data_IF_270861029495
#
_entry.id   IF_270861029495
#
_cell.length_a   1.000
_cell.length_b   1.000
_cell.length_c   1.000
_cell.angle_alpha   90.00
_cell.angle_beta   90.00
_cell.angle_gamma   90.00
#
_symmetry.space_group_name_H-M   'P 1'
#
loop_
_entity.id
_entity.type
_entity.pdbx_description
1 polymer ?
#
# COMPACT_ATOMS: atom_id res chain seq x y z
N UNK A 1 -1.63 51.56 61.56
CA UNK A 1 -1.49 50.04 62.72
C UNK A 1 -0.09 50.46 63.34
N UNK A 2 0.01 50.89 64.48
CA UNK A 2 1.00 50.99 65.49
C UNK A 2 1.60 49.02 65.95
N UNK A 3 2.74 48.79 64.93
CA UNK A 3 3.43 47.06 65.35
C UNK A 3 4.30 47.80 66.65
N UNK A 4 3.78 46.97 67.61
CA UNK A 4 4.45 46.72 69.05
C UNK A 4 6.07 46.11 68.92
N UNK A 5 7.23 46.61 68.92
CA UNK A 5 8.32 46.09 69.26
C UNK A 5 8.15 45.42 70.97
N UNK A 6 8.19 44.06 70.65
CA UNK A 6 8.63 43.35 71.72
C UNK A 6 9.97 43.37 72.09
N UNK A 7 10.39 44.52 73.20
CA UNK A 7 11.64 44.30 74.16
C UNK A 7 11.23 43.62 75.58
N UNK A 8 12.21 42.12 75.21
CA UNK A 8 11.93 41.68 76.97
C UNK A 8 13.23 42.09 77.18
N UNK A 9 13.38 43.24 78.28
CA UNK A 9 14.19 43.47 79.00
C UNK A 9 14.76 42.70 80.02
N UNK A 10 15.70 42.03 80.46
CA UNK A 10 16.12 41.26 81.57
C UNK A 10 18.04 41.96 81.25
N UNK A 11 18.06 42.06 81.98
CA UNK A 11 19.44 42.70 82.65
C UNK A 11 20.74 42.28 82.43
N UNK A 12 21.86 42.94 82.60
CA UNK A 12 22.88 42.46 82.15
C UNK A 12 23.85 42.46 80.93
N UNK A 13 24.86 43.53 80.32
CA UNK A 13 25.78 43.39 80.62
C UNK A 13 26.59 43.16 79.02
N UNK A 14 25.68 42.87 78.31
CA UNK A 14 26.63 42.51 76.77
C UNK A 14 26.14 43.46 75.58
N UNK A 15 26.88 43.74 74.90
CA UNK A 15 26.63 44.71 73.54
C UNK A 15 25.03 44.05 72.66
N UNK A 16 23.87 44.23 72.90
CA UNK A 16 22.99 43.65 72.21
C UNK A 16 23.24 44.17 70.54
N UNK A 17 23.78 43.38 69.46
CA UNK A 17 23.73 44.50 68.60
C UNK A 17 23.05 43.73 67.45
N UNK A 18 21.36 44.64 67.98
CA UNK A 18 20.05 44.22 67.42
C UNK A 18 19.97 44.86 66.07
N UNK A 19 19.86 43.49 65.13
CA UNK A 19 19.75 43.52 63.68
C UNK A 19 18.92 44.29 63.50
N UNK A 20 18.80 45.79 63.62
CA UNK A 20 17.32 46.41 63.23
C UNK A 20 16.97 46.09 61.55
N UNK A 21 16.46 45.08 60.98
CA UNK A 21 15.72 44.88 60.07
C UNK A 21 14.31 45.33 60.18
N UNK A 22 14.65 47.04 59.67
CA UNK A 22 13.27 47.41 59.90
C UNK A 22 11.86 47.00 58.82
N UNK A 23 10.89 46.93 59.05
CA UNK A 23 10.00 46.74 58.80
C UNK A 23 9.82 47.18 57.61
N UNK A 24 10.19 48.57 56.80
CA UNK A 24 10.34 49.34 55.92
C UNK A 24 10.78 48.99 54.70
N UNK A 25 12.28 47.67 54.95
CA UNK A 25 12.48 46.85 54.55
C UNK A 25 11.95 45.77 54.26
N UNK A 26 10.94 44.72 54.92
CA UNK A 26 10.45 43.78 55.03
C UNK A 26 9.42 44.60 53.64
N UNK A 27 8.93 45.29 53.74
CA UNK A 27 8.02 45.70 52.99
C UNK A 27 8.27 46.38 51.53
N UNK A 28 9.19 46.54 51.15
CA UNK A 28 9.68 46.94 50.18
C UNK A 28 10.75 45.25 49.30
N UNK A 29 10.65 44.41 49.85
CA UNK A 29 11.54 43.08 49.49
C UNK A 29 9.96 42.22 49.06
N UNK A 30 9.08 42.14 49.64
CA UNK A 30 7.39 41.17 49.07
C UNK A 30 7.73 42.17 47.41
N UNK A 31 7.27 43.37 47.07
CA UNK A 31 6.69 43.65 46.04
C UNK A 31 8.14 44.19 44.89
N UNK A 32 9.54 43.58 45.50
CA UNK A 32 10.21 43.29 44.56
C UNK A 32 10.52 41.61 43.90
N UNK A 33 10.30 40.57 44.83
CA UNK A 33 10.12 39.56 44.72
C UNK A 33 9.26 39.03 43.74
N UNK A 34 8.13 39.97 43.91
CA UNK A 34 6.50 39.37 43.40
C UNK A 34 6.90 39.90 41.88
N UNK A 35 7.51 40.80 41.30
CA UNK A 35 7.68 41.36 39.85
C UNK A 35 8.98 40.62 39.63
N UNK A 36 9.95 40.25 40.46
CA UNK A 36 11.21 39.08 39.75
C UNK A 36 9.95 38.13 39.02
N UNK A 37 9.31 37.36 39.97
CA UNK A 37 8.34 36.46 39.81
C UNK A 37 7.49 36.63 38.32
N UNK A 38 6.61 37.38 38.30
CA UNK A 38 5.91 38.42 37.30
C UNK A 38 6.86 38.45 36.06
N UNK A 39 8.11 38.68 36.06
CA UNK A 39 8.55 39.13 35.30
C UNK A 39 9.66 37.56 34.49
N UNK A 40 9.54 36.61 35.51
CA UNK A 40 9.98 35.25 34.76
C UNK A 40 8.99 34.33 34.14
N UNK A 41 7.77 34.64 34.59
CA UNK A 41 6.39 33.98 34.40
C UNK A 41 6.07 34.85 32.75
N UNK A 42 6.68 35.85 32.67
CA UNK A 42 6.23 36.79 31.75
C UNK A 42 6.97 36.45 30.38
N UNK A 43 8.24 35.91 30.65
CA UNK A 43 9.09 35.40 29.70
C UNK A 43 8.90 33.95 29.34
N UNK A 44 8.29 33.14 30.40
CA UNK A 44 8.19 31.79 30.15
C UNK A 44 6.84 31.60 29.17
N UNK A 45 5.72 32.41 29.56
CA UNK A 45 4.67 32.78 28.25
C UNK A 45 5.00 33.08 27.12
N UNK A 46 5.82 34.29 27.38
CA UNK A 46 5.88 34.95 25.50
C UNK A 46 6.91 33.36 25.00
N UNK A 47 7.66 32.58 25.58
CA UNK A 47 8.37 31.25 25.31
C UNK A 47 7.31 30.24 24.48
N UNK A 48 6.08 30.24 25.19
CA UNK A 48 5.55 29.32 25.02
C UNK A 48 4.54 29.70 24.15
N UNK A 49 4.46 31.30 23.61
CA UNK A 49 3.52 31.56 23.11
C UNK A 49 4.59 31.56 21.57
N UNK A 50 5.59 31.36 21.49
CA UNK A 50 6.05 31.14 20.21
C UNK A 50 6.41 29.65 20.10
N UNK A 51 6.05 28.89 20.70
CA UNK A 51 6.05 27.61 20.70
C UNK A 51 4.48 27.11 20.12
N UNK A 52 3.76 27.42 20.46
CA UNK A 52 2.32 27.33 20.09
C UNK A 52 2.40 27.73 18.34
N UNK A 53 2.85 28.66 18.25
CA UNK A 53 3.03 29.66 16.90
C UNK A 53 3.47 28.39 15.88
N UNK A 54 4.68 27.95 16.53
CA UNK A 54 5.51 27.15 15.87
C UNK A 54 4.31 25.72 15.34
N UNK A 55 3.92 25.32 16.38
CA UNK A 55 3.37 23.93 15.98
C UNK A 55 1.91 24.31 15.53
N UNK A 56 1.16 25.49 15.54
CA UNK A 56 0.21 25.61 14.73
C UNK A 56 0.64 25.91 12.94
N UNK A 57 2.01 26.24 12.76
CA UNK A 57 2.44 25.87 11.31
C UNK A 57 2.80 24.98 10.74
N UNK A 58 3.51 23.68 11.75
CA UNK A 58 3.49 22.39 11.57
C UNK A 58 1.78 21.40 11.21
N UNK A 59 1.28 22.46 12.48
CA UNK A 59 0.06 21.20 11.68
C UNK A 59 -0.65 21.50 10.65
N UNK A 60 -0.80 22.98 10.61
CA UNK A 60 -1.33 23.32 9.03
C UNK A 60 -0.39 22.99 7.52
N UNK A 61 0.76 23.01 7.87
CA UNK A 61 1.51 21.53 7.06
C UNK A 61 0.95 20.67 6.68
N UNK A 62 0.76 19.55 7.73
CA UNK A 62 0.33 18.39 8.02
C UNK A 62 -0.92 18.28 7.60
N UNK A 63 -1.55 19.23 7.87
CA UNK A 63 -3.45 19.29 6.92
C UNK A 63 -2.84 19.51 5.76
N UNK A 64 -2.78 20.28 4.92
CA UNK A 64 -2.27 21.06 3.61
C UNK A 64 -1.30 18.75 3.10
N UNK A 65 -0.80 18.92 3.86
CA UNK A 65 -0.61 17.38 3.30
C UNK A 65 -1.35 16.27 3.57
N UNK A 66 -1.94 16.44 4.15
CA UNK A 66 -2.80 15.49 4.38
C UNK A 66 -3.76 15.37 3.14
N UNK A 67 -4.34 16.41 3.16
CA UNK A 67 -5.27 17.05 2.11
C UNK A 67 -4.63 16.40 0.82
N UNK A 68 -3.41 16.40 0.06
CA UNK A 68 -2.35 16.21 -1.10
C UNK A 68 -2.52 14.73 -1.23
N UNK A 69 -2.08 13.70 0.15
CA UNK A 69 -2.42 12.87 -0.25
C UNK A 69 -3.74 12.17 -0.28
N UNK A 70 -4.79 12.83 -0.11
CA UNK A 70 -6.33 12.48 0.26
C UNK A 70 -6.35 12.12 -1.52
N UNK A 71 -6.24 13.19 -2.16
CA UNK A 71 -5.98 13.40 -3.78
C UNK A 71 -5.40 12.43 -4.36
N UNK A 72 -4.22 11.73 -4.14
CA UNK A 72 -3.75 11.27 -4.90
C UNK A 72 -4.46 9.43 -4.13
N UNK A 73 -4.56 9.44 -3.19
CA UNK A 73 -5.19 8.09 -2.70
C UNK A 73 -6.94 7.96 -3.98
N UNK A 74 -7.62 9.01 -3.99
CA UNK A 74 -8.47 9.23 -5.07
C UNK A 74 -7.91 9.01 -6.18
N UNK A 75 -7.37 9.29 -6.69
CA UNK A 75 -6.52 8.73 -7.88
C UNK A 75 -6.32 7.61 -8.35
N UNK A 76 -5.19 7.33 -7.22
CA UNK A 76 -5.12 5.85 -7.27
C UNK A 76 -6.24 4.49 -7.64
N UNK A 77 -7.53 5.06 -6.65
CA UNK A 77 -8.63 4.25 -6.15
C UNK A 77 -9.02 4.35 -7.86
N UNK A 78 -9.16 5.33 -8.47
CA UNK A 78 -9.95 5.91 -10.13
C UNK A 78 -9.09 4.90 -11.26
N UNK A 79 -7.83 5.14 -11.15
CA UNK A 79 -7.34 4.17 -12.10
C UNK A 79 -6.91 2.72 -11.51
N UNK A 80 -7.23 2.18 -10.61
CA UNK A 80 -7.42 0.93 -10.10
C UNK A 80 -8.34 0.66 -10.72
N UNK A 81 -9.83 1.17 -10.56
CA UNK A 81 -10.98 1.27 -11.42
C UNK A 81 -10.89 0.25 -12.97
N UNK A 82 -10.53 2.03 -13.74
CA UNK A 82 -10.09 1.49 -14.51
C UNK A 82 -9.15 0.29 -15.10
N UNK A 83 -7.98 0.16 -14.57
CA UNK A 83 -7.26 -1.06 -14.99
C UNK A 83 -8.34 -2.30 -14.85
N UNK A 84 -9.44 -2.89 -13.64
CA UNK A 84 -9.87 -3.81 -13.68
C UNK A 84 -11.39 -3.90 -14.79
N UNK A 85 -11.73 -2.84 -15.18
CA UNK A 85 -12.31 -2.80 -16.63
C UNK A 85 -12.17 -3.12 -17.60
N UNK A 86 -10.60 -2.63 -18.13
CA UNK A 86 -9.84 -2.47 -19.10
C UNK A 86 -9.56 -4.51 -18.94
N UNK A 87 -9.28 -4.74 -18.11
CA UNK A 87 -9.14 -6.18 -18.25
C UNK A 87 -10.28 -7.09 -18.56
N UNK A 88 -11.39 -6.86 -17.92
CA UNK A 88 -12.90 -7.16 -18.30
C UNK A 88 -12.87 -7.07 -19.62
N UNK A 89 -12.84 -6.03 -20.20
CA UNK A 89 -13.08 -5.80 -21.55
C UNK A 89 -12.07 -6.70 -22.45
N UNK A 90 -10.46 -6.47 -22.25
CA UNK A 90 -9.82 -7.33 -22.94
C UNK A 90 -9.80 -9.01 -22.84
N UNK A 91 -10.60 -9.31 -21.59
CA UNK A 91 -11.24 -10.71 -21.60
C UNK A 91 -12.18 -10.98 -22.40
N UNK A 92 -13.04 -10.00 -22.52
CA UNK A 92 -14.28 -9.84 -23.88
C UNK A 92 -14.13 -10.26 -24.71
N UNK A 93 -13.04 -9.35 -25.21
CA UNK A 93 -12.57 -9.00 -26.82
C UNK A 93 -11.19 -10.55 -27.12
N UNK A 94 -10.90 -11.45 -26.22
CA UNK A 94 -10.10 -12.42 -26.81
C UNK A 94 -10.91 -13.67 -26.64
N UNK A 95 -12.43 -13.86 -25.73
CA UNK A 95 -13.64 -14.37 -25.95
C UNK A 95 -13.93 -14.60 -27.20
N UNK A 96 -14.35 -12.98 -27.79
CA UNK A 96 -14.98 -12.96 -29.15
C UNK A 96 -13.85 -13.40 -29.90
N UNK A 97 -12.75 -13.13 -29.95
CA UNK A 97 -11.73 -13.33 -31.16
C UNK A 97 -11.26 -15.01 -31.38
N UNK A 98 -11.58 -15.66 -30.05
CA UNK A 98 -11.65 -17.02 -30.34
C UNK A 98 -13.30 -17.92 -30.77
N UNK A 99 -14.34 -16.91 -30.46
CA UNK A 99 -15.19 -17.72 -31.38
C UNK A 99 -15.30 -17.27 -32.49
N UNK A 100 -14.74 -16.44 -32.72
CA UNK A 100 -14.92 -16.21 -34.23
C UNK A 100 -13.85 -16.67 -35.25
N UNK A 101 -12.90 -17.26 -34.74
CA UNK A 101 -11.63 -18.22 -35.09
C UNK A 101 -11.18 -19.66 -34.78
N UNK A 102 -12.21 -20.03 -34.16
CA UNK A 102 -12.39 -21.72 -33.60
C UNK A 102 -12.31 -22.01 -34.90
N UNK A 103 -11.32 -22.87 -35.67
CA UNK A 103 -11.39 -23.86 -36.92
C UNK A 103 -11.38 -25.33 -36.07
N UNK A 104 -12.59 -26.39 -35.89
CA UNK A 104 -12.36 -27.34 -35.85
C UNK A 104 -12.79 -28.42 -36.86
N UNK A 105 -11.47 -29.48 -36.90
CA UNK A 105 -10.86 -30.02 -38.51
C UNK A 105 -11.54 -31.47 -37.45
N UNK A 106 -11.83 -32.23 -38.48
CA UNK A 106 -12.05 -34.02 -38.24
C UNK A 106 -13.82 -34.18 -37.79
N UNK A 107 -14.63 -33.58 -38.10
CA UNK A 107 -16.25 -33.25 -38.06
C UNK A 107 -16.55 -33.71 -39.27
N UNK A 108 -17.71 -34.94 -38.94
CA UNK A 108 -18.09 -35.34 -40.47
C UNK A 108 -19.83 -35.07 -40.49
N UNK A 109 -19.90 -34.04 -41.49
CA UNK A 109 -21.02 -33.24 -41.44
C UNK A 109 -22.01 -34.60 -42.38
N UNK A 110 -23.33 -34.68 -41.73
CA UNK A 110 -24.64 -35.91 -42.10
C UNK A 110 -25.01 -34.96 -43.30
N UNK A 111 -25.37 -35.79 -44.51
CA UNK A 111 -26.47 -35.07 -45.60
C UNK A 111 -27.32 -34.34 -44.92
N UNK A 112 -28.07 -34.09 -43.90
CA UNK A 112 -29.26 -33.42 -43.23
C UNK A 112 -28.41 -32.25 -42.87
N UNK A 113 -27.08 -31.59 -42.72
CA UNK A 113 -26.57 -30.79 -41.85
C UNK A 113 -26.21 -30.96 -40.86
N UNK A 114 -26.66 -31.60 -40.04
CA UNK A 114 -26.19 -32.29 -38.71
C UNK A 114 -24.78 -32.81 -38.59
N UNK A 115 -24.28 -32.15 -37.26
CA UNK A 115 -22.80 -32.13 -36.85
C UNK A 115 -23.06 -33.47 -36.07
N UNK A 116 -22.37 -34.80 -36.39
CA UNK A 116 -22.11 -35.75 -35.41
C UNK A 116 -20.60 -35.76 -34.94
N UNK A 117 -21.06 -35.89 -33.63
CA UNK A 117 -19.12 -35.80 -33.12
C UNK A 117 -19.20 -37.64 -33.09
N UNK A 118 -18.51 -38.35 -34.45
CA UNK A 118 -18.72 -39.58 -34.53
C UNK A 118 -17.59 -40.02 -33.46
N UNK A 119 -18.47 -40.93 -31.89
CA UNK A 119 -18.26 -41.89 -31.61
C UNK A 119 -18.27 -42.98 -32.04
N UNK A 120 -18.42 -43.36 -33.66
CA UNK A 120 -18.24 -44.02 -34.25
C UNK A 120 -17.27 -44.93 -34.47
N UNK A 121 -16.99 -46.58 -34.97
CA UNK A 121 -15.65 -47.22 -34.64
C UNK A 121 -13.87 -46.66 -35.50
N UNK A 122 -14.58 -45.44 -36.13
CA UNK A 122 -13.27 -44.51 -36.70
C UNK A 122 -12.53 -43.62 -35.86
N UNK A 123 -11.45 -43.91 -35.24
CA UNK A 123 -10.65 -42.88 -33.91
C UNK A 123 -10.70 -41.63 -34.63
N UNK A 124 -11.91 -40.78 -35.13
CA UNK A 124 -11.78 -39.19 -35.81
C UNK A 124 -10.76 -38.19 -34.62
N UNK A 125 -9.90 -38.31 -35.02
CA UNK A 125 -9.07 -36.77 -34.43
C UNK A 125 -9.97 -35.83 -34.22
N UNK A 126 -10.70 -34.78 -33.24
CA UNK A 126 -10.92 -33.95 -33.85
C UNK A 126 -10.18 -32.83 -33.12
N UNK A 127 -10.14 -31.99 -34.10
CA UNK A 127 -8.44 -30.54 -33.57
C UNK A 127 -9.49 -29.48 -33.53
N UNK A 128 -9.31 -28.65 -32.54
CA UNK A 128 -9.78 -27.39 -32.24
C UNK A 128 -8.44 -26.45 -32.41
N UNK A 129 -8.49 -25.65 -33.10
CA UNK A 129 -7.44 -24.54 -33.11
C UNK A 129 -7.86 -23.49 -32.78
N UNK A 130 -6.71 -22.92 -31.71
CA UNK A 130 -6.87 -21.31 -31.24
C UNK A 130 -5.79 -20.48 -31.89
N UNK A 131 -6.67 -19.58 -32.37
CA UNK A 131 -5.86 -18.10 -32.82
C UNK A 131 -4.42 -17.54 -31.93
N UNK A 132 -3.66 -17.95 -31.96
CA UNK A 132 -2.46 -17.56 -30.89
C UNK A 132 -1.55 -16.27 -31.89
N UNK A 133 -1.25 -15.16 -31.48
CA UNK A 133 -0.22 -14.37 -32.03
C UNK A 133 0.95 -15.71 -33.07
N UNK A 134 1.56 -15.20 -33.59
CA UNK A 134 2.52 -16.39 -34.54
C UNK A 134 3.61 -16.73 -33.61
N UNK A 135 4.27 -15.75 -32.92
CA UNK A 135 5.46 -16.18 -31.27
C UNK A 135 4.59 -17.10 -31.04
N UNK A 136 3.63 -17.24 -30.23
CA UNK A 136 3.06 -17.78 -29.17
C UNK A 136 2.59 -19.11 -29.97
N UNK A 137 2.27 -19.13 -30.91
CA UNK A 137 2.23 -20.49 -31.92
C UNK A 137 3.03 -21.21 -32.27
N UNK A 138 4.85 -20.34 -32.41
CA UNK A 138 5.87 -21.15 -32.45
C UNK A 138 6.71 -21.80 -31.13
N UNK A 139 6.20 -20.77 -30.28
CA UNK A 139 6.34 -21.37 -28.67
C UNK A 139 5.68 -22.23 -28.05
N UNK A 140 4.25 -22.88 -28.50
CA UNK A 140 3.25 -23.54 -28.29
C UNK A 140 3.94 -25.16 -28.56
N UNK A 141 4.41 -24.99 -30.32
CA UNK A 141 4.91 -25.90 -30.91
C UNK A 141 6.58 -26.66 -30.33
N UNK A 142 7.28 -25.65 -29.94
CA UNK A 142 8.77 -26.16 -28.76
C UNK A 142 7.89 -26.64 -27.96
N UNK A 143 7.14 -26.02 -26.98
CA UNK A 143 6.35 -26.49 -25.74
C UNK A 143 5.99 -28.48 -26.21
N UNK A 144 4.77 -28.47 -27.45
CA UNK A 144 4.33 -29.47 -27.46
C UNK A 144 5.59 -31.09 -27.48
N UNK A 145 6.99 -30.58 -28.25
CA UNK A 145 7.51 -31.39 -28.58
C UNK A 145 8.50 -31.51 -27.22
N UNK A 146 9.19 -30.99 -26.58
CA UNK A 146 9.28 -30.53 -25.07
C UNK A 146 8.82 -31.79 -24.56
N UNK A 147 7.29 -31.52 -24.46
CA UNK A 147 6.24 -32.25 -23.35
C UNK A 147 6.09 -33.63 -23.81
N UNK A 148 6.32 -34.19 -25.47
CA UNK A 148 6.25 -35.42 -25.69
C UNK A 148 7.86 -36.24 -25.61
N UNK A 149 8.77 -35.44 -25.28
CA UNK A 149 9.56 -36.14 -24.99
C UNK A 149 10.38 -36.56 -23.59
N UNK A 150 9.66 -35.40 -22.55
CA UNK A 150 9.64 -35.37 -21.16
C UNK A 150 8.29 -36.34 -20.72
N UNK A 151 7.67 -36.62 -21.44
CA UNK A 151 6.35 -37.31 -20.78
C UNK A 151 5.30 -36.70 -20.06
N UNK A 152 5.67 -35.03 -20.25
CA UNK A 152 4.42 -34.30 -19.45
C UNK A 152 2.78 -34.59 -20.30
N UNK A 153 1.97 -34.56 -19.31
CA UNK A 153 0.59 -35.27 -19.06
C UNK A 153 -0.49 -33.96 -20.01
N UNK A 154 -0.08 -32.72 -19.79
CA UNK A 154 -0.81 -32.11 -19.86
C UNK A 154 -0.43 -30.54 -20.81
N UNK A 155 -1.00 -30.05 -21.63
CA UNK A 155 -0.12 -28.69 -22.07
C UNK A 155 -1.53 -28.05 -22.64
N UNK A 156 -1.77 -26.86 -22.66
CA UNK A 156 -3.17 -26.21 -22.96
C UNK A 156 -2.92 -24.72 -22.86
N UNK A 157 -3.65 -23.74 -23.32
CA UNK A 157 -3.74 -22.60 -23.51
C UNK A 157 -4.80 -21.89 -22.72
N UNK A 158 -4.52 -21.05 -22.45
CA UNK A 158 -5.02 -19.79 -21.25
C UNK A 158 -4.51 -18.04 -20.98
N UNK A 159 -5.88 -17.39 -21.25
CA UNK A 159 -5.63 -16.16 -21.51
C UNK A 159 -4.23 -15.86 -22.39
N UNK A 160 -4.08 -16.36 -23.76
CA UNK A 160 -2.96 -16.11 -24.16
C UNK A 160 -1.98 -16.77 -24.36
N UNK A 161 -1.67 -17.25 -22.67
CA UNK A 161 -0.34 -17.99 -21.93
C UNK A 161 -0.51 -19.52 -22.22
N UNK A 162 0.54 -20.37 -22.02
CA UNK A 162 0.74 -21.47 -22.54
C UNK A 162 1.12 -22.39 -21.13
N UNK A 163 -0.18 -23.13 -20.73
CA UNK A 163 0.51 -23.98 -19.54
C UNK A 163 0.90 -25.37 -19.48
N UNK A 164 1.77 -25.72 -18.59
CA UNK A 164 2.31 -27.18 -18.70
C UNK A 164 1.88 -27.76 -17.44
N UNK A 165 1.54 -28.95 -17.47
CA UNK A 165 1.94 -30.22 -16.14
C UNK A 165 2.28 -31.29 -16.25
N UNK A 166 3.16 -32.07 -15.68
CA UNK A 166 3.76 -32.56 -15.93
C UNK A 166 2.43 -34.28 -15.92
N UNK A 167 2.04 -33.87 -14.01
CA UNK A 167 0.90 -34.91 -13.61
C UNK A 167 0.09 -34.51 -12.45
N UNK A 168 -0.95 -35.12 -12.10
CA UNK A 168 -1.84 -34.50 -11.42
C UNK A 168 -1.16 -34.17 -10.20
N UNK A 169 -0.59 -34.58 -10.27
CA UNK A 169 0.38 -34.48 -8.51
C UNK A 169 1.07 -33.03 -8.49
N UNK A 170 1.84 -32.38 -9.86
CA UNK A 170 2.59 -31.80 -10.59
C UNK A 170 1.97 -30.09 -10.03
N UNK A 171 3.03 -29.13 -9.85
CA UNK A 171 2.14 -28.16 -10.26
C UNK A 171 1.82 -27.12 -11.40
N UNK A 172 1.45 -26.48 -12.41
CA UNK A 172 1.32 -26.00 -13.25
C UNK A 172 2.13 -24.65 -13.66
N UNK A 173 3.10 -25.16 -14.87
CA UNK A 173 4.37 -23.83 -14.99
C UNK A 173 3.25 -23.20 -16.13
N UNK A 174 3.88 -21.90 -16.66
CA UNK A 174 3.56 -21.20 -17.51
C UNK A 174 4.23 -20.54 -18.12
N UNK A 175 4.38 -20.81 -19.59
CA UNK A 175 5.49 -20.40 -20.74
C UNK A 175 5.28 -19.41 -20.96
N UNK A 176 6.11 -18.21 -21.23
CA UNK A 176 5.61 -17.10 -21.74
C UNK A 176 6.76 -16.71 -22.60
N UNK A 177 8.22 -16.97 -22.43
CA UNK A 177 8.86 -17.08 -23.57
C UNK A 177 10.04 -18.25 -23.78
N UNK A 178 10.38 -18.67 -24.53
CA UNK A 178 11.78 -19.58 -24.97
C UNK A 178 12.82 -19.99 -23.64
N UNK A 179 13.29 -18.84 -22.73
CA UNK A 179 13.92 -19.33 -21.61
C UNK A 179 13.46 -20.17 -20.55
N UNK A 180 11.27 -19.93 -20.82
CA UNK A 180 10.65 -20.75 -19.73
C UNK A 180 10.78 -22.16 -20.28
N UNK A 181 11.16 -22.42 -21.21
CA UNK A 181 10.95 -24.21 -21.46
C UNK A 181 12.24 -24.93 -20.76
N UNK A 182 13.41 -24.25 -20.15
CA UNK A 182 14.03 -24.88 -18.77
C UNK A 182 13.02 -25.19 -18.15
N UNK A 183 11.82 -24.66 -17.56
CA UNK A 183 11.06 -25.04 -16.29
C UNK A 183 10.53 -26.50 -16.54
N UNK A 184 10.32 -27.24 -18.20
CA UNK A 184 10.07 -28.20 -18.54
C UNK A 184 10.47 -29.20 -18.48
N UNK A 185 12.33 -29.26 -18.19
CA UNK A 185 13.40 -29.96 -17.81
C UNK A 185 13.38 -30.50 -16.23
#
# INVERSE_FOLDING_TARGET
MKVRALCLLRGEGYKIHCSFFSWRDVCKIEPKSIKNELLDLKTSCEFNSAKIDEFENKLTWVEVMSSELQGVNDRLNSTTKDIIVLMQDNTRREQWVRLNNVEIKGVQIKKDGNLELGFGDSALKIFVNDHLTAENKKLLTMVKSIAKEKNVCYVWVKHSKIHVRKNDTSPVHIIGKESDLNKIL
#
